data_IF_029846694780
#
_entry.id   IF_029846694780
#
_cell.length_a   1.000
_cell.length_b   1.000
_cell.length_c   1.000
_cell.angle_alpha   90.00
_cell.angle_beta   90.00
_cell.angle_gamma   90.00
#
_symmetry.space_group_name_H-M   'P 1'
#
loop_
_entity.id
_entity.type
_entity.pdbx_description
1 polymer ?
#
# COMPACT_ATOMS: atom_id res chain seq x y z
N UNK A 1 -12.12 6.07 -1.73
CA UNK A 1 -11.78 5.18 -2.87
C UNK A 1 -11.78 5.97 -4.14
N UNK A 2 -11.43 6.67 -5.15
CA UNK A 2 -11.22 7.09 -6.52
C UNK A 2 -10.90 6.28 -6.75
N UNK A 3 -12.42 5.25 -7.72
CA UNK A 3 -12.07 3.95 -8.80
C UNK A 3 -10.86 4.91 -9.96
N UNK A 4 -9.71 4.29 -10.08
CA UNK A 4 -8.92 4.52 -11.03
C UNK A 4 -7.29 4.89 -10.89
N UNK A 5 -7.40 5.43 -9.70
CA UNK A 5 -5.88 5.55 -9.03
C UNK A 5 -5.03 4.90 -8.79
N UNK A 6 -3.34 4.55 -9.34
CA UNK A 6 -2.83 3.84 -8.90
C UNK A 6 -2.26 3.88 -7.61
N UNK A 7 -2.40 2.45 -6.92
CA UNK A 7 -1.65 2.23 -6.15
C UNK A 7 0.02 2.54 -6.22
N UNK A 8 0.65 2.97 -5.50
CA UNK A 8 1.72 3.29 -5.31
C UNK A 8 2.50 2.73 -4.34
N UNK A 9 2.06 3.02 -3.09
CA UNK A 9 2.65 2.84 -1.61
C UNK A 9 2.15 2.01 -0.40
N UNK A 10 2.60 0.99 0.01
CA UNK A 10 1.53 0.53 0.61
C UNK A 10 2.88 0.29 1.72
N UNK A 11 2.11 0.22 3.15
CA UNK A 11 2.82 -0.12 4.46
C UNK A 11 2.12 -1.18 4.98
N UNK A 12 2.77 -1.87 6.10
CA UNK A 12 2.44 -2.65 6.81
C UNK A 12 2.60 -2.28 7.98
N UNK A 13 2.45 -1.62 8.97
CA UNK A 13 2.45 -0.68 10.13
C UNK A 13 3.07 -1.83 11.68
N UNK A 14 3.87 -1.82 11.91
CA UNK A 14 4.23 -2.52 13.33
C UNK A 14 3.54 -2.38 14.91
N UNK A 15 3.16 -1.34 14.79
CA UNK A 15 2.18 -0.61 16.07
C UNK A 15 0.84 -1.71 15.88
N UNK A 16 0.07 -1.52 15.35
CA UNK A 16 -0.93 -2.27 14.85
C UNK A 16 -1.50 -3.44 14.06
N UNK A 17 0.17 -3.36 13.04
CA UNK A 17 -0.47 -4.26 11.89
C UNK A 17 -1.78 -3.76 10.85
N UNK A 18 -1.61 -2.61 11.23
CA UNK A 18 -2.64 -2.25 10.10
C UNK A 18 -2.06 -2.03 8.59
N UNK A 19 -2.58 -2.36 7.33
CA UNK A 19 -2.05 -1.83 6.27
C UNK A 19 -2.43 -0.31 5.80
N UNK A 20 -1.53 0.31 5.56
CA UNK A 20 -2.20 2.10 5.04
C UNK A 20 -1.49 1.66 3.03
N UNK A 21 -2.54 2.47 2.37
CA UNK A 21 -2.20 2.62 1.15
C UNK A 21 -2.06 3.83 0.41
N UNK A 22 -1.30 4.21 -0.41
CA UNK A 22 -1.20 5.77 -1.09
C UNK A 22 -1.45 5.47 -2.72
N UNK A 23 -2.18 6.38 -3.02
CA UNK A 23 -2.21 6.47 -4.38
C UNK A 23 -1.85 7.56 -5.11
N UNK A 24 -1.06 7.38 -6.11
CA UNK A 24 -0.31 8.36 -7.36
C UNK A 24 -1.21 9.53 -7.83
N UNK A 25 -0.99 10.40 -7.30
CA UNK A 25 -1.24 12.13 -7.12
C UNK A 25 -1.52 12.97 -6.23
N UNK A 26 -1.39 14.33 -6.78
CA UNK A 26 -1.41 15.38 -5.22
C UNK A 26 -2.19 15.27 -4.43
N UNK A 27 -1.37 14.61 -3.15
CA UNK A 27 -2.36 14.31 -1.82
C UNK A 27 -3.20 15.05 -1.01
N UNK A 28 -4.04 15.72 -1.76
CA UNK A 28 -5.08 16.80 -0.75
C UNK A 28 -5.92 16.14 0.01
N UNK A 29 -5.18 15.65 1.54
CA UNK A 29 -6.19 15.18 2.74
C UNK A 29 -6.60 13.88 2.63
N UNK A 30 -6.53 12.89 3.30
CA UNK A 30 -7.66 11.65 3.85
C UNK A 30 -8.01 11.18 3.00
N UNK A 31 -7.63 9.66 2.80
CA UNK A 31 -8.41 8.55 2.21
C UNK A 31 -7.49 7.09 3.19
N UNK A 32 -7.13 7.61 4.12
CA UNK A 32 -5.83 6.76 5.09
C UNK A 32 -7.38 5.64 5.47
N UNK A 33 -7.58 4.42 4.63
CA UNK A 33 -8.93 3.96 4.75
C UNK A 33 -8.23 2.39 5.19
N UNK A 34 -8.09 2.12 6.33
CA UNK A 34 -7.87 0.55 7.35
C UNK A 34 -8.53 0.15 6.42
N UNK A 35 -8.15 -1.29 5.25
CA UNK A 35 -9.22 -2.37 5.16
C UNK A 35 -8.72 -3.66 5.45
N UNK A 36 -9.29 -4.59 5.30
CA UNK A 36 -8.93 -5.91 5.40
C UNK A 36 -8.02 -6.52 3.90
N UNK A 37 -6.72 -6.08 3.75
CA UNK A 37 -6.64 -6.70 2.86
C UNK A 37 -7.19 -7.34 2.03
N UNK A 38 -7.71 -8.28 2.28
CA UNK A 38 -8.70 -9.43 1.16
C UNK A 38 -9.79 -8.00 0.67
N UNK A 39 -10.47 -7.44 1.42
CA UNK A 39 -11.71 -6.09 0.11
C UNK A 39 -10.69 -5.62 -0.64
N UNK A 40 -9.76 -4.99 -0.47
CA UNK A 40 -8.49 -4.46 -1.10
C UNK A 40 -8.32 -5.27 -2.43
N UNK A 41 -7.54 -6.68 -1.62
CA UNK A 41 -7.59 -7.59 -3.34
C UNK A 41 -8.57 -7.76 -4.30
N UNK A 42 -9.89 -7.50 -4.00
CA UNK A 42 -11.03 -8.05 -4.91
C UNK A 42 -10.71 -6.34 -5.72
N UNK A 43 -10.52 -4.92 -5.19
CA UNK A 43 -10.41 -4.18 -6.07
C UNK A 43 -9.20 -3.75 -6.99
N UNK A 44 -8.20 -4.61 -6.02
CA UNK A 44 -6.84 -3.97 -6.74
C UNK A 44 -5.84 -5.23 -6.72
N UNK A 45 -6.21 -6.25 -7.43
CA UNK A 45 -5.53 -7.66 -7.78
C UNK A 45 -4.18 -7.57 -7.56
N UNK A 46 -3.48 -6.45 -8.55
CA UNK A 46 -2.12 -6.60 -8.48
C UNK A 46 -1.53 -6.41 -6.46
N UNK A 47 -1.71 -6.33 -5.96
CA UNK A 47 -1.47 -5.94 -4.75
C UNK A 47 -1.25 -7.31 -3.91
N UNK A 48 -2.02 -8.55 -4.69
CA UNK A 48 -2.06 -9.80 -3.80
C UNK A 48 -0.17 -10.32 -4.10
N UNK A 49 0.72 -9.39 -4.59
CA UNK A 49 1.95 -10.42 -4.61
C UNK A 49 2.41 -9.04 -3.28
N UNK A 50 2.01 -8.38 -2.45
CA UNK A 50 2.40 -8.05 -0.77
C UNK A 50 1.63 -8.73 -0.08
N UNK A 51 0.93 -9.35 -0.31
CA UNK A 51 0.48 -10.32 0.91
C UNK A 51 1.32 -10.84 1.59
N UNK A 52 2.10 -11.10 1.61
CA UNK A 52 3.72 -11.44 2.40
C UNK A 52 4.57 -10.62 2.78
N UNK A 53 4.03 -9.45 2.65
CA UNK A 53 4.88 -8.07 3.22
C UNK A 53 4.98 -7.97 4.81
N UNK A 54 6.74 -8.55 5.41
CA UNK A 54 6.85 -8.34 7.08
C UNK A 54 5.61 -7.18 7.44
N UNK A 55 5.73 -7.19 8.97
CA UNK A 55 5.33 -6.54 9.70
C UNK A 55 6.58 -5.17 9.52
N UNK A 56 5.94 -4.00 10.08
CA UNK A 56 7.24 -3.12 9.69
C UNK A 56 8.01 -2.78 8.58
N UNK A 57 7.03 -3.30 7.37
CA UNK A 57 7.73 -3.21 5.71
C UNK A 57 6.78 -1.83 5.21
N UNK A 58 7.90 -1.81 3.88
CA UNK A 58 6.92 -0.87 3.02
C UNK A 58 7.45 -1.40 2.03
N UNK A 59 6.09 -0.96 1.06
CA UNK A 59 6.55 -1.59 -0.59
C UNK A 59 6.13 -0.46 -1.48
N UNK A 60 7.44 0.29 -2.16
CA UNK A 60 6.93 1.47 -3.24
C UNK A 60 7.08 0.80 -4.97
N UNK A 61 6.35 1.92 -5.69
CA UNK A 61 6.36 1.45 -7.00
C UNK A 61 6.10 2.85 -7.71
N UNK A 62 7.14 2.68 -8.91
CA UNK A 62 6.86 4.55 -9.67
C UNK A 62 5.43 4.67 -10.12
N UNK A 63 5.56 3.37 -10.89
CA UNK A 63 3.96 3.21 -11.36
C UNK A 63 3.20 1.70 -11.60
N UNK A 64 2.26 1.30 -11.93
CA UNK A 64 1.62 0.28 -12.07
C UNK A 64 2.58 -1.02 -13.15
N UNK A 65 3.37 -0.50 -14.04
CA UNK A 65 4.28 -1.55 -14.75
C UNK A 65 5.40 -1.37 -14.13
N UNK A 66 6.16 -1.11 -13.51
CA UNK A 66 7.29 -1.51 -12.39
C UNK A 66 6.92 -1.64 -11.00
N UNK A 67 8.24 -2.89 -10.93
CA UNK A 67 7.85 -3.83 -9.89
C UNK A 67 7.74 -3.40 -8.29
N UNK A 68 7.46 -3.52 -7.20
CA UNK A 68 7.48 -3.06 -6.26
C UNK A 68 8.74 -3.43 -5.45
N UNK A 69 9.32 -2.31 -4.86
CA UNK A 69 10.51 -1.93 -4.22
C UNK A 69 10.22 -2.04 -2.52
N UNK A 70 10.80 -3.31 -2.13
CA UNK A 70 10.53 -3.51 -0.75
C UNK A 70 11.32 -3.37 0.06
N UNK A 71 11.36 -2.45 1.33
CA UNK A 71 12.36 -2.49 2.11
C UNK A 71 11.08 -2.04 3.79
N UNK A 72 12.27 -2.23 4.57
CA UNK A 72 11.76 -1.83 5.98
C UNK A 72 11.51 -0.27 6.30
N UNK A 73 11.03 -0.69 6.86
CA UNK A 73 10.54 0.98 7.44
C UNK A 73 11.57 1.55 8.28
N UNK A 74 12.66 2.37 7.92
CA UNK A 74 12.90 2.33 9.13
C UNK A 74 12.64 3.68 9.51
N UNK A 75 11.86 3.70 11.15
CA UNK A 75 11.38 4.88 12.11
C UNK A 75 13.05 5.54 12.65
N UNK A 76 12.72 6.79 11.94
CA UNK A 76 13.43 7.77 12.32
C UNK A 76 13.04 8.96 13.33
#
# INVERSE_FOLDING_TARGET
>A
MRAGLPVLLVTHDDGDGAWQFHYGGDVEDVDAMIVALASVLKLHPELSELADLPYGWKAERESPEHPWVRKPRVDS
#
